data_IF_296227433727
#
_entry.id   IF_296227433727
#
_cell.length_a   1.000
_cell.length_b   1.000
_cell.length_c   1.000
_cell.angle_alpha   90.00
_cell.angle_beta   90.00
_cell.angle_gamma   90.00
#
_symmetry.space_group_name_H-M   'P 1'
#
loop_
_entity.id
_entity.type
_entity.pdbx_description
1 polymer ?
#
# COMPACT_ATOMS: atom_id res chain seq x y z
N UNK A 1 -27.86 -30.18 15.75
CA UNK A 1 -28.88 -29.46 16.31
C UNK A 1 -27.66 -27.60 16.28
N UNK A 2 -28.13 -26.91 15.20
CA UNK A 2 -27.87 -25.32 15.58
C UNK A 2 -28.82 -24.90 16.73
N UNK A 3 -28.32 -24.60 17.39
CA UNK A 3 -29.38 -23.64 18.70
C UNK A 3 -30.06 -22.53 17.16
N UNK A 4 -31.27 -22.16 17.67
CA UNK A 4 -31.84 -21.45 16.86
C UNK A 4 -31.52 -19.79 17.33
N UNK A 5 -31.48 -19.11 16.38
CA UNK A 5 -30.52 -17.79 17.02
C UNK A 5 -31.91 -17.00 17.38
N UNK A 6 -31.72 -16.47 18.19
CA UNK A 6 -32.64 -15.59 19.21
C UNK A 6 -33.61 -14.55 18.11
N UNK A 7 -34.79 -14.91 17.96
CA UNK A 7 -35.39 -13.33 17.08
C UNK A 7 -36.23 -12.62 18.30
N UNK A 8 -36.40 -11.19 17.97
CA UNK A 8 -36.95 -10.33 18.72
C UNK A 8 -37.71 -9.39 18.00
N UNK A 9 -38.73 -8.47 18.24
CA UNK A 9 -39.14 -7.83 17.64
C UNK A 9 -38.96 -6.16 18.85
N UNK A 10 -38.97 -5.39 18.16
CA UNK A 10 -38.93 -4.07 18.70
C UNK A 10 -40.04 -3.54 17.85
N UNK A 11 -41.19 -3.05 18.94
CA UNK A 11 -42.50 -2.22 18.14
C UNK A 11 -42.44 -0.75 19.10
N UNK A 12 -42.44 0.17 18.17
CA UNK A 12 -42.59 1.73 18.41
C UNK A 12 -43.88 1.77 18.06
N UNK A 13 -44.83 2.11 18.99
CA UNK A 13 -45.90 2.42 18.97
C UNK A 13 -46.35 3.65 19.15
N UNK A 14 -46.06 4.57 18.37
CA UNK A 14 -46.40 6.39 18.20
C UNK A 14 -47.86 6.94 18.22
N UNK A 15 -47.95 7.85 17.81
CA UNK A 15 -48.92 8.48 17.71
C UNK A 15 -50.01 8.46 16.90
N UNK A 16 -49.41 8.69 15.41
CA UNK A 16 -50.35 8.04 14.27
C UNK A 16 -49.55 6.61 13.36
N UNK A 17 -48.46 5.89 13.95
CA UNK A 17 -47.87 5.17 13.20
C UNK A 17 -47.42 3.93 14.14
N UNK A 18 -47.21 3.00 14.31
CA UNK A 18 -46.52 1.65 14.97
C UNK A 18 -45.22 1.43 13.88
N UNK A 19 -44.01 1.70 14.29
CA UNK A 19 -42.89 0.57 13.69
C UNK A 19 -41.95 -0.19 14.15
N UNK A 20 -42.42 -1.40 13.43
CA UNK A 20 -41.94 -2.80 13.68
C UNK A 20 -40.86 -3.07 13.32
N UNK A 21 -39.89 -3.24 13.76
CA UNK A 21 -38.50 -3.80 13.53
C UNK A 21 -38.17 -5.35 14.11
N UNK A 22 -37.80 -6.33 13.03
CA UNK A 22 -37.42 -7.96 13.62
C UNK A 22 -36.36 -7.41 13.59
N UNK A 23 -35.50 -8.37 14.25
CA UNK A 23 -34.20 -8.32 14.95
C UNK A 23 -33.86 -9.90 14.63
N UNK A 24 -32.82 -10.55 14.42
CA UNK A 24 -32.34 -11.52 13.95
C UNK A 24 -30.83 -11.46 14.75
N UNK A 25 -30.27 -12.34 15.56
CA UNK A 25 -28.98 -11.81 15.89
C UNK A 25 -28.97 -10.71 16.42
N UNK A 26 -28.15 -9.34 15.40
CA UNK A 26 -27.98 -8.32 15.44
C UNK A 26 -28.30 -7.44 14.43
N UNK A 27 -29.09 -7.53 13.65
CA UNK A 27 -29.37 -7.10 12.48
C UNK A 27 -30.64 -7.30 12.29
N UNK A 28 -31.26 -5.90 11.99
CA UNK A 28 -32.46 -5.84 11.70
C UNK A 28 -32.39 -6.75 10.04
N UNK A 29 -33.94 -7.87 10.14
CA UNK A 29 -34.22 -8.47 9.10
C UNK A 29 -35.36 -8.12 8.48
N UNK A 30 -36.20 -7.40 9.28
CA UNK A 30 -37.42 -6.72 8.18
C UNK A 30 -37.55 -5.34 9.23
N UNK A 31 -38.29 -4.17 8.64
CA UNK A 31 -38.81 -3.36 8.87
C UNK A 31 -40.46 -3.23 8.35
N UNK A 32 -41.19 -3.05 9.79
CA UNK A 32 -42.82 -2.55 8.75
C UNK A 32 -43.00 -1.57 9.36
N UNK A 33 -43.90 -0.33 8.93
CA UNK A 33 -44.57 0.78 9.35
C UNK A 33 -46.09 0.23 9.28
N UNK A 34 -46.84 0.16 10.17
CA UNK A 34 -48.31 0.07 10.35
C UNK A 34 -49.06 1.47 10.72
N UNK A 35 -49.63 1.94 9.92
CA UNK A 35 -50.72 3.04 9.81
C UNK A 35 -51.55 3.43 11.15
N UNK A 36 -51.36 2.51 12.53
CA UNK A 36 -52.18 3.13 13.55
C UNK A 36 -51.37 3.34 14.90
N UNK A 37 -51.71 3.65 15.63
CA UNK A 37 -50.75 4.56 16.73
C UNK A 37 -52.03 4.99 17.46
N UNK A 38 -51.78 5.64 18.47
CA UNK A 38 -52.31 6.44 19.95
C UNK A 38 -53.71 7.06 19.57
N UNK A 39 -53.81 7.84 18.30
CA UNK A 39 -54.55 8.39 17.67
C UNK A 39 -55.81 7.50 17.57
N UNK A 40 -55.72 6.32 16.81
CA UNK A 40 -56.93 5.26 16.76
C UNK A 40 -57.48 5.71 18.17
N UNK A 41 -56.62 5.10 19.41
CA UNK A 41 -57.49 5.41 20.74
C UNK A 41 -57.99 6.76 21.10
N UNK A 42 -57.48 7.68 20.50
CA UNK A 42 -58.45 8.82 20.96
C UNK A 42 -59.13 9.31 20.18
N UNK A 43 -59.76 8.62 19.19
CA UNK A 43 -60.35 8.57 18.20
C UNK A 43 -62.06 7.64 19.09
N UNK A 44 -61.33 6.42 18.58
CA UNK A 44 -62.41 5.96 19.63
C UNK A 44 -63.22 6.24 20.67
N UNK A 45 -62.37 7.26 21.87
CA UNK A 45 -63.09 7.76 22.72
C UNK A 45 -63.59 8.94 22.84
N UNK A 46 -63.26 9.41 21.78
CA UNK A 46 -63.55 10.97 21.38
C UNK A 46 -65.47 10.27 20.91
N UNK A 47 -65.68 9.46 19.91
CA UNK A 47 -66.68 8.88 19.79
C UNK A 47 -67.42 8.19 20.61
N UNK A 48 -66.96 7.48 21.70
CA UNK A 48 -67.66 6.69 22.54
C UNK A 48 -68.05 7.52 23.96
N UNK A 49 -67.55 8.40 23.86
CA UNK A 49 -67.90 9.33 25.19
C UNK A 49 -68.26 11.08 24.49
N UNK A 50 -68.70 11.09 23.61
CA UNK A 50 -68.81 12.42 22.78
C UNK A 50 -67.68 13.38 23.20
N UNK A 51 -66.28 13.52 23.26
CA UNK A 51 -65.75 14.37 23.80
C UNK A 51 -65.10 15.44 23.07
N UNK A 52 -64.17 16.08 22.80
CA UNK A 52 -63.32 16.93 22.18
C UNK A 52 -61.87 16.39 21.80
N UNK A 53 -61.46 16.61 20.56
CA UNK A 53 -60.50 15.36 20.85
C UNK A 53 -59.01 15.64 21.73
N UNK A 54 -58.88 16.73 22.12
CA UNK A 54 -58.35 17.69 23.45
C UNK A 54 -58.48 16.30 24.59
N UNK A 55 -59.82 16.75 24.96
CA UNK A 55 -60.38 15.90 26.02
C UNK A 55 -60.01 14.36 26.18
N UNK A 56 -60.64 13.84 24.95
CA UNK A 56 -60.25 12.64 24.40
C UNK A 56 -58.91 12.09 24.62
N UNK A 57 -57.59 12.90 24.05
CA UNK A 57 -56.45 12.65 24.57
C UNK A 57 -55.98 12.72 25.64
N UNK A 58 -56.21 13.77 26.74
CA UNK A 58 -56.55 13.83 28.56
C UNK A 58 -56.77 12.71 28.49
N UNK A 59 -57.97 12.12 28.36
CA UNK A 59 -58.81 10.95 28.81
C UNK A 59 -58.23 9.75 28.90
N UNK A 60 -57.53 9.49 27.71
CA UNK A 60 -56.30 9.15 27.08
C UNK A 60 -55.27 8.19 27.68
N UNK A 61 -54.42 9.69 28.12
CA UNK A 61 -53.46 9.98 29.06
C UNK A 61 -53.55 9.45 30.54
N UNK A 62 -54.45 10.36 30.90
CA UNK A 62 -55.02 10.31 32.71
C UNK A 62 -55.37 9.14 33.09
N UNK A 63 -56.20 8.48 32.25
CA UNK A 63 -57.33 7.37 32.65
C UNK A 63 -57.38 6.15 32.38
N UNK A 64 -56.37 5.92 30.78
CA UNK A 64 -56.45 4.90 29.94
C UNK A 64 -55.72 3.62 30.26
N UNK A 65 -56.69 2.63 30.75
CA UNK A 65 -55.73 1.31 30.90
C UNK A 65 -56.34 0.52 30.04
N UNK A 66 -55.72 -1.28 30.16
CA UNK A 66 -56.33 -2.53 29.42
C UNK A 66 -56.65 -3.19 30.45
N UNK A 67 -57.99 -3.76 30.59
CA UNK A 67 -57.69 -5.24 31.08
C UNK A 67 -57.45 -6.22 30.97
N UNK A 68 -56.85 -7.12 31.26
CA UNK A 68 -56.69 -8.47 31.02
C UNK A 68 -57.56 -9.38 31.92
N UNK A 69 -58.43 -9.12 33.11
CA UNK A 69 -58.97 -9.56 33.45
C UNK A 69 -60.24 -8.96 34.12
N UNK A 70 -61.43 -8.98 33.76
CA UNK A 70 -62.76 -8.05 34.30
C UNK A 70 -63.36 -8.37 35.69
N UNK A 71 -62.90 -9.46 35.77
CA UNK A 71 -64.13 -9.83 37.22
C UNK A 71 -63.34 -9.69 38.85
N UNK A 72 -62.76 -8.21 38.90
CA UNK A 72 -62.80 -7.54 39.50
C UNK A 72 -63.14 -5.75 39.54
N UNK A 73 -63.05 -5.59 38.45
CA UNK A 73 -63.47 -4.30 37.55
C UNK A 73 -64.95 -3.82 37.68
N UNK A 74 -65.18 -2.53 37.70
CA UNK A 74 -66.68 -1.69 37.82
C UNK A 74 -66.84 -2.08 36.31
N UNK A 75 -68.35 -1.95 36.06
CA UNK A 75 -68.89 -1.82 34.39
C UNK A 75 -68.39 -0.89 33.52
N UNK A 76 -68.35 0.27 33.98
CA UNK A 76 -67.71 1.67 33.32
C UNK A 76 -66.13 1.28 33.10
N UNK A 77 -65.47 1.05 34.24
CA UNK A 77 -63.66 0.60 33.62
C UNK A 77 -63.86 -0.76 33.02
N UNK A 78 -64.51 -1.55 32.79
CA UNK A 78 -65.12 -2.66 31.43
C UNK A 78 -65.44 -2.21 30.40
N UNK A 79 -66.34 -1.31 30.54
CA UNK A 79 -66.84 -0.30 29.20
C UNK A 79 -65.58 0.35 28.52
N UNK A 80 -64.76 1.22 29.21
CA UNK A 80 -63.90 2.40 28.74
C UNK A 80 -62.85 1.29 28.13
N UNK A 81 -62.00 0.06 29.10
CA UNK A 81 -61.50 -0.59 28.71
C UNK A 81 -61.37 -1.09 27.05
N UNK A 82 -63.13 -1.59 27.17
CA UNK A 82 -63.22 -2.30 25.89
C UNK A 82 -63.26 -1.57 25.08
N UNK A 83 -63.65 -0.32 24.65
CA UNK A 83 -63.21 0.71 23.85
C UNK A 83 -61.59 0.55 23.45
N UNK A 84 -61.02 1.05 24.25
CA UNK A 84 -59.83 0.99 24.19
C UNK A 84 -59.23 -0.47 23.17
N UNK A 85 -59.41 -1.51 23.75
CA UNK A 85 -59.49 -2.71 22.98
C UNK A 85 -60.10 -2.72 21.81
N UNK A 86 -61.07 -2.49 21.25
CA UNK A 86 -61.31 -2.11 20.15
C UNK A 86 -60.67 -1.59 19.42
N UNK A 87 -60.17 -0.51 19.79
CA UNK A 87 -59.10 0.40 19.15
C UNK A 87 -57.83 -0.32 18.76
N UNK A 88 -57.30 -1.10 19.70
CA UNK A 88 -55.93 -1.89 19.46
C UNK A 88 -56.02 -3.09 18.67
N UNK A 89 -57.36 -3.98 18.71
CA UNK A 89 -57.49 -5.06 17.52
C UNK A 89 -56.99 -5.02 16.16
N UNK A 90 -57.14 -4.09 15.87
CA UNK A 90 -56.23 -3.77 13.87
C UNK A 90 -54.53 -3.79 13.93
N UNK A 91 -54.39 -3.31 15.42
CA UNK A 91 -52.60 -3.30 15.73
C UNK A 91 -52.53 -4.34 16.00
N UNK A 92 -53.08 -5.37 16.57
CA UNK A 92 -53.08 -6.61 16.93
C UNK A 92 -52.93 -7.90 15.49
N UNK A 93 -54.05 -7.29 15.04
CA UNK A 93 -53.75 -8.11 13.61
C UNK A 93 -52.86 -7.89 13.40
N UNK A 94 -52.53 -6.57 12.83
CA UNK A 94 -51.47 -6.42 11.75
C UNK A 94 -49.77 -7.03 12.32
N UNK A 95 -50.05 -6.91 13.53
CA UNK A 95 -48.26 -7.42 14.87
C UNK A 95 -48.51 -8.88 14.43
N UNK A 96 -49.61 -9.74 14.49
CA UNK A 96 -49.94 -11.07 14.34
C UNK A 96 -49.48 -11.57 12.89
N UNK A 97 -50.10 -10.72 11.80
CA UNK A 97 -49.96 -11.17 10.36
C UNK A 97 -48.27 -10.73 10.38
N UNK A 98 -47.94 -9.95 10.84
CA UNK A 98 -46.58 -9.43 10.56
C UNK A 98 -45.66 -10.92 11.43
N UNK A 99 -45.73 -11.27 12.50
CA UNK A 99 -45.01 -12.22 13.33
C UNK A 99 -45.30 -13.57 12.46
N UNK A 100 -46.28 -13.42 11.81
CA UNK A 100 -46.64 -14.64 10.96
C UNK A 100 -46.07 -14.81 9.51
N UNK A 101 -45.69 -13.77 8.96
CA UNK A 101 -45.16 -13.44 7.62
C UNK A 101 -43.48 -13.41 8.10
N UNK A 102 -42.89 -13.65 9.33
CA UNK A 102 -41.94 -13.83 9.63
C UNK A 102 -41.14 -15.01 10.03
N UNK A 103 -42.08 -15.55 10.25
CA UNK A 103 -41.96 -17.48 10.36
C UNK A 103 -42.08 -18.19 9.19
N UNK A 104 -43.50 -17.63 8.13
CA UNK A 104 -43.38 -18.76 7.04
C UNK A 104 -41.71 -17.96 5.56
N UNK A 105 -41.63 -16.89 6.16
CA UNK A 105 -40.34 -17.06 5.70
C UNK A 105 -39.07 -17.78 5.80
N UNK A 106 -39.23 -18.35 7.23
CA UNK A 106 -37.97 -19.33 8.00
C UNK A 106 -36.66 -18.38 8.41
N UNK A 107 -37.70 -17.42 8.58
CA UNK A 107 -36.55 -16.48 9.22
C UNK A 107 -36.56 -16.66 11.26
N UNK A 108 -37.08 -17.67 11.28
CA UNK A 108 -37.08 -18.34 12.55
C UNK A 108 -38.60 -17.54 13.53
N UNK A 109 -39.03 -18.13 14.58
CA UNK A 109 -40.06 -17.59 15.81
C UNK A 109 -39.74 -16.31 16.63
N UNK A 110 -40.23 -14.89 16.61
CA UNK A 110 -40.03 -14.35 17.68
C UNK A 110 -40.63 -14.89 18.96
N UNK A 111 -39.47 -14.52 19.88
CA UNK A 111 -39.49 -14.76 20.90
C UNK A 111 -39.92 -13.94 22.07
N UNK A 112 -39.55 -12.52 21.79
CA UNK A 112 -39.74 -11.68 22.99
C UNK A 112 -40.20 -10.69 21.99
N UNK A 113 -41.21 -9.40 22.22
CA UNK A 113 -41.54 -8.20 21.61
C UNK A 113 -41.30 -6.61 22.52
N UNK A 114 -40.03 -6.30 22.51
CA UNK A 114 -39.56 -5.26 22.85
C UNK A 114 -40.63 -4.01 22.77
N UNK A 115 -41.46 -3.52 23.61
CA UNK A 115 -42.27 -2.08 23.54
C UNK A 115 -41.61 -1.00 23.70
N UNK A 116 -41.76 0.52 22.85
CA UNK A 116 -41.46 1.90 23.51
C UNK A 116 -42.24 2.71 22.90
N UNK A 117 -42.33 3.94 22.87
CA UNK A 117 -43.20 4.69 22.20
C UNK A 117 -44.19 5.78 23.11
N UNK A 118 -44.59 6.73 23.45
CA UNK A 118 -45.85 6.79 24.36
C UNK A 118 -47.16 6.44 24.27
N UNK A 119 -47.29 5.63 23.36
CA UNK A 119 -49.08 5.21 22.90
C UNK A 119 -48.22 3.14 24.04
N UNK A 120 -47.10 3.00 24.06
CA UNK A 120 -47.23 1.96 25.27
C UNK A 120 -47.02 1.73 26.52
N UNK A 121 -47.26 3.32 27.15
CA UNK A 121 -47.23 4.28 28.57
C UNK A 121 -48.87 3.57 28.93
N UNK A 122 -49.43 3.12 27.95
CA UNK A 122 -50.90 3.28 28.46
C UNK A 122 -50.92 2.04 29.28
N UNK A 123 -51.46 2.37 30.46
CA UNK A 123 -51.62 1.14 32.18
C UNK A 123 -52.31 -0.34 31.38
N UNK A 124 -51.04 -1.18 31.65
CA UNK A 124 -51.32 -2.51 31.29
C UNK A 124 -51.49 -3.47 29.91
N UNK A 125 -51.10 -2.29 29.33
CA UNK A 125 -50.79 -2.97 27.75
C UNK A 125 -49.91 -3.75 27.40
N UNK A 126 -48.79 -4.10 27.98
CA UNK A 126 -47.74 -5.36 27.99
C UNK A 126 -48.42 -6.36 28.43
N UNK A 127 -48.67 -6.55 29.26
CA UNK A 127 -49.68 -7.55 29.81
C UNK A 127 -51.23 -8.06 28.78
N UNK A 128 -51.90 -7.05 28.34
CA UNK A 128 -52.93 -7.35 27.25
C UNK A 128 -52.13 -7.91 26.13
N UNK A 129 -51.06 -6.96 25.34
CA UNK A 129 -50.31 -7.76 23.75
C UNK A 129 -50.41 -9.10 24.81
N UNK A 130 -49.38 -9.11 25.10
CA UNK A 130 -48.87 -10.64 26.17
C UNK A 130 -50.08 -11.59 25.51
N UNK A 131 -50.95 -11.56 26.06
CA UNK A 131 -52.06 -12.03 26.24
C UNK A 131 -52.65 -12.13 24.30
N UNK A 132 -52.98 -11.01 23.91
CA UNK A 132 -53.04 -11.84 22.47
C UNK A 132 -52.28 -12.27 21.15
N UNK A 133 -50.76 -11.46 21.78
CA UNK A 133 -49.57 -12.35 20.75
C UNK A 133 -49.26 -13.47 21.15
N UNK A 134 -49.81 -14.11 22.67
CA UNK A 134 -49.13 -14.99 23.26
C UNK A 134 -47.57 -14.98 22.89
N UNK A 135 -47.13 -13.73 23.68
CA UNK A 135 -45.59 -13.59 23.55
C UNK A 135 -45.04 -13.61 24.59
N UNK A 136 -44.31 -12.66 25.06
CA UNK A 136 -43.54 -12.24 26.31
C UNK A 136 -43.38 -10.77 25.45
N UNK A 137 -44.11 -9.26 26.52
CA UNK A 137 -43.68 -8.58 25.92
C UNK A 137 -43.20 -7.55 26.59
N UNK A 138 -42.28 -6.51 27.02
CA UNK A 138 -41.74 -6.30 28.02
C UNK A 138 -41.65 -4.56 27.40
N UNK A 139 -40.94 -3.65 28.24
CA UNK A 139 -40.71 -1.99 27.85
C UNK A 139 -39.48 -2.08 27.40
N UNK A 140 -38.67 -1.37 26.62
CA UNK A 140 -37.59 -1.16 25.79
C UNK A 140 -36.92 -0.53 26.96
N UNK A 141 -35.68 -1.24 27.99
CA UNK A 141 -34.58 -0.57 29.06
C UNK A 141 -33.64 -0.06 27.96
N UNK A 142 -33.66 1.27 27.03
CA UNK A 142 -32.66 1.96 26.33
C UNK A 142 -31.57 2.15 27.83
N UNK A 143 -32.04 3.07 28.65
CA UNK A 143 -31.06 3.74 29.35
C UNK A 143 -30.37 2.78 31.09
N UNK A 144 -30.84 1.89 30.71
CA UNK A 144 -30.26 0.77 31.83
C UNK A 144 -28.48 0.79 31.47
N UNK A 145 -28.40 0.77 30.21
CA UNK A 145 -26.58 0.18 29.89
C UNK A 145 -25.66 1.57 30.10
N UNK A 146 -26.39 2.73 30.70
CA UNK A 146 -25.85 3.72 30.68
C UNK A 146 -25.32 4.17 32.24
N UNK A 147 -24.74 3.87 33.08
CA UNK A 147 -24.23 4.42 34.46
C UNK A 147 -24.08 5.51 34.81
N UNK A 148 -24.03 6.25 33.65
CA UNK A 148 -23.82 7.52 33.55
C UNK A 148 -24.92 8.64 33.27
N UNK A 149 -26.07 8.21 33.06
CA UNK A 149 -27.25 8.81 33.04
C UNK A 149 -27.61 9.44 33.92
N UNK A 150 -27.93 10.97 33.90
CA UNK A 150 -28.76 11.91 34.75
C UNK A 150 -30.12 11.28 34.58
N UNK A 151 -30.56 11.20 33.22
CA UNK A 151 -31.98 10.50 33.67
C UNK A 151 -32.22 9.05 33.72
N UNK A 152 -33.48 8.75 35.04
CA UNK A 152 -33.77 8.16 35.46
C UNK A 152 -34.57 6.88 34.61
N UNK A 153 -33.99 5.75 34.40
CA UNK A 153 -34.74 4.12 33.96
C UNK A 153 -35.64 3.80 34.70
N UNK A 154 -36.63 4.90 34.28
CA UNK A 154 -37.92 4.38 34.26
C UNK A 154 -38.52 4.36 32.82
N UNK A 155 -39.94 3.44 32.62
CA UNK A 155 -40.45 3.00 31.65
C UNK A 155 -40.81 4.42 30.62
N UNK A 156 -41.47 5.54 31.13
CA UNK A 156 -41.71 6.52 30.93
C UNK A 156 -40.22 6.84 29.81
N UNK A 157 -39.48 7.40 30.84
CA UNK A 157 -38.03 7.90 29.85
C UNK A 157 -37.51 6.92 29.24
N UNK A 158 -37.36 5.91 29.37
CA UNK A 158 -37.10 4.89 28.01
C UNK A 158 -37.52 5.16 26.81
N UNK A 159 -39.42 5.40 26.80
CA UNK A 159 -40.13 5.54 25.56
C UNK A 159 -39.74 6.46 25.16
N UNK A 160 -39.48 7.35 25.87
CA UNK A 160 -39.67 9.12 25.22
C UNK A 160 -38.05 9.01 24.65
N UNK A 161 -37.09 8.28 25.35
CA UNK A 161 -35.77 9.06 24.93
C UNK A 161 -35.16 7.57 24.17
N UNK A 162 -35.73 7.06 23.61
CA UNK A 162 -35.54 5.82 22.26
C UNK A 162 -35.04 6.29 21.47
N UNK A 163 -36.00 6.98 20.94
CA UNK A 163 -35.93 7.84 19.17
C UNK A 163 -34.82 8.83 19.47
N UNK A 164 -34.83 9.40 20.39
CA UNK A 164 -33.20 10.54 20.22
C UNK A 164 -31.86 10.03 20.96
N UNK A 165 -32.08 8.45 21.73
CA UNK A 165 -31.11 7.74 21.48
C UNK A 165 -30.45 7.05 20.85
N UNK A 166 -31.41 6.46 19.73
CA UNK A 166 -31.02 5.88 18.89
C UNK A 166 -30.67 6.78 17.76
N UNK A 167 -31.05 7.81 17.47
CA UNK A 167 -30.55 9.14 16.53
C UNK A 167 -29.03 9.18 16.88
N UNK A 168 -29.07 9.03 18.20
CA UNK A 168 -27.56 9.71 18.99
C UNK A 168 -26.04 9.19 18.51
N UNK A 169 -26.64 7.78 19.17
CA UNK A 169 -26.29 6.32 19.08
C UNK A 169 -25.35 6.25 17.46
N UNK A 170 -26.27 6.61 16.45
CA UNK A 170 -26.47 5.92 15.10
C UNK A 170 -25.13 7.55 14.54
N UNK A 171 -25.06 8.34 15.48
CA UNK A 171 -23.77 9.46 15.28
C UNK A 171 -22.64 9.07 15.88
N UNK A 172 -22.38 7.87 16.48
CA UNK A 172 -20.65 7.80 17.53
C UNK A 172 -20.86 6.57 16.93
N UNK A 173 -21.57 5.74 16.29
CA UNK A 173 -21.21 3.79 16.09
C UNK A 173 -19.47 3.82 15.30
N UNK A 174 -18.90 3.42 15.57
CA UNK A 174 -17.90 3.00 14.72
C UNK A 174 -18.38 2.38 13.38
N UNK A 175 -18.97 1.60 13.17
CA UNK A 175 -19.58 1.09 11.40
C UNK A 175 -19.86 2.47 10.62
N UNK A 176 -19.25 2.73 10.12
CA UNK A 176 -19.04 4.14 9.02
C UNK A 176 -19.64 3.40 7.58
N UNK A 177 -19.95 2.23 7.50
CA UNK A 177 -20.30 1.70 6.09
C UNK A 177 -21.98 1.28 5.96
N UNK A 178 -22.42 1.27 7.44
CA UNK A 178 -23.85 0.39 7.50
C UNK A 178 -25.33 1.67 7.42
N UNK A 179 -24.74 3.02 7.46
CA UNK A 179 -25.49 4.39 8.22
C UNK A 179 -26.14 5.03 7.02
N UNK A 180 -26.91 5.23 6.88
CA UNK A 180 -27.52 5.86 6.05
C UNK A 180 -27.67 7.50 6.50
N UNK A 181 -26.90 8.10 5.14
CA UNK A 181 -27.01 9.06 5.52
C UNK A 181 -27.13 9.93 4.56
N UNK A 182 -28.49 10.62 4.75
CA UNK A 182 -29.32 11.81 3.41
C UNK A 182 -28.99 13.13 3.52
N UNK A 183 -27.64 13.53 4.19
CA UNK A 183 -27.22 14.77 4.04
C UNK A 183 -26.45 14.94 2.15
N UNK A 184 -27.10 16.20 2.10
CA UNK A 184 -26.61 16.19 0.58
C UNK A 184 -25.69 17.67 0.87
N UNK A 185 -25.05 18.01 -0.20
CA UNK A 185 -24.53 19.48 -0.36
C UNK A 185 -24.05 20.17 0.40
N UNK A 186 -24.56 21.55 0.90
CA UNK A 186 -24.47 22.31 2.17
C UNK A 186 -24.47 21.80 3.41
N UNK A 187 -24.79 20.53 3.50
CA UNK A 187 -25.40 19.81 4.97
C UNK A 187 -24.47 18.69 4.88
N UNK A 188 -23.56 18.32 3.61
CA UNK A 188 -22.74 16.99 3.93
C UNK A 188 -21.62 17.15 4.69
N UNK A 189 -21.51 16.17 5.55
CA UNK A 189 -20.28 15.99 6.65
C UNK A 189 -18.93 16.00 5.79
N UNK A 190 -18.14 15.74 4.84
CA UNK A 190 -17.69 15.64 4.20
C UNK A 190 -17.93 16.76 3.07
N UNK A 191 -17.75 18.31 3.35
CA UNK A 191 -17.25 19.23 1.99
C UNK A 191 -16.12 18.39 1.28
N UNK A 192 -16.52 17.60 0.20
CA UNK A 192 -15.61 17.37 -0.46
C UNK A 192 -14.38 18.64 -1.10
N UNK A 193 -13.05 18.52 -0.17
CA UNK A 193 -12.03 19.60 0.04
C UNK A 193 -12.19 20.15 -1.60
N UNK A 194 -11.64 21.67 -1.94
CA UNK A 194 -11.55 22.09 -3.42
C UNK A 194 -11.61 21.02 -4.68
N UNK A 195 -10.70 20.06 -4.35
CA UNK A 195 -11.01 19.41 -5.43
C UNK A 195 -11.51 18.83 -5.97
N UNK A 196 -12.64 19.29 -6.83
CA UNK A 196 -14.03 19.27 -7.32
C UNK A 196 -13.97 17.84 -8.66
N UNK A 197 -14.78 17.88 -9.07
CA UNK A 197 -15.03 17.00 -9.94
C UNK A 197 -13.73 16.55 -11.50
N UNK A 198 -13.52 17.86 -11.30
CA UNK A 198 -12.49 18.53 -12.79
C UNK A 198 -11.10 18.30 -11.94
N UNK A 199 -11.19 17.97 -11.16
CA UNK A 199 -9.27 17.75 -10.47
C UNK A 199 -9.03 16.17 -11.11
N UNK A 200 -10.23 15.58 -10.79
CA UNK A 200 -10.44 14.32 -11.17
C UNK A 200 -10.51 13.81 -12.19
N UNK A 201 -10.81 14.55 -13.21
CA UNK A 201 -10.22 14.91 -14.77
C UNK A 201 -9.16 15.15 -14.91
N UNK A 202 -8.68 16.24 -14.37
CA UNK A 202 -7.14 16.70 -14.43
C UNK A 202 -5.91 15.93 -14.51
N UNK A 203 -6.73 14.98 -13.03
CA UNK A 203 -5.61 13.95 -12.41
C UNK A 203 -5.13 12.92 -13.79
N UNK A 204 -6.65 12.02 -14.60
CA UNK A 204 -6.81 11.51 -15.13
C UNK A 204 -6.01 11.73 -16.40
N UNK A 205 -6.07 12.98 -16.63
CA UNK A 205 -5.25 13.32 -17.84
C UNK A 205 -3.90 13.39 -17.49
N UNK A 206 -3.55 13.85 -16.44
CA UNK A 206 -1.84 14.00 -16.33
C UNK A 206 -1.24 12.63 -16.52
N UNK A 207 -2.16 11.68 -16.09
CA UNK A 207 -1.56 10.36 -15.47
C UNK A 207 -1.57 9.50 -17.10
N UNK A 208 -2.59 10.18 -17.70
CA UNK A 208 -2.71 9.70 -19.47
C UNK A 208 -1.11 10.24 -20.01
N UNK A 209 -0.84 11.30 -19.72
CA UNK A 209 0.62 12.43 -20.78
C UNK A 209 1.87 11.57 -19.88
N UNK A 210 1.34 11.24 -18.59
CA UNK A 210 2.45 10.73 -18.05
C UNK A 210 3.28 9.04 -18.49
N UNK A 211 1.61 8.14 -18.73
CA UNK A 211 1.84 6.80 -19.41
C UNK A 211 2.30 7.29 -20.74
N UNK A 212 1.97 7.90 -21.50
CA UNK A 212 2.64 8.40 -23.17
C UNK A 212 3.70 8.54 -22.79
N UNK A 213 4.48 9.24 -22.06
CA UNK A 213 6.00 9.95 -21.75
C UNK A 213 6.96 8.68 -21.45
N UNK A 214 6.41 7.89 -20.53
CA UNK A 214 6.78 6.74 -20.30
C UNK A 214 7.02 5.63 -21.38
N UNK A 215 5.75 5.28 -21.77
CA UNK A 215 5.99 4.38 -22.99
C UNK A 215 7.02 5.02 -24.25
N UNK A 216 6.98 6.48 -24.76
CA UNK A 216 7.98 7.09 -25.43
C UNK A 216 9.79 6.63 -25.00
N UNK A 217 9.59 7.09 -23.82
CA UNK A 217 10.85 6.88 -22.92
C UNK A 217 11.38 5.32 -23.29
N UNK A 218 10.34 4.39 -22.78
CA UNK A 218 11.02 2.61 -23.13
C UNK A 218 11.16 2.37 -24.35
N UNK A 219 10.40 2.95 -25.61
CA UNK A 219 10.04 2.82 -27.18
C UNK A 219 11.50 3.22 -27.35
N UNK A 220 12.24 4.47 -26.91
CA UNK A 220 13.21 5.13 -27.57
C UNK A 220 14.43 4.14 -26.88
N UNK A 221 14.61 3.97 -25.62
CA UNK A 221 15.45 3.06 -24.94
C UNK A 221 15.57 1.45 -25.61
N UNK A 222 14.54 1.17 -26.11
CA UNK A 222 14.77 -0.13 -26.74
C UNK A 222 15.39 0.00 -28.00
N UNK A 223 15.02 1.11 -28.88
CA UNK A 223 15.43 1.43 -30.05
C UNK A 223 17.08 1.50 -30.13
N UNK A 224 17.00 2.46 -28.87
CA UNK A 224 18.73 2.99 -29.10
C UNK A 224 19.81 1.25 -28.85
N UNK A 225 18.87 0.74 -27.97
CA UNK A 225 19.29 -0.74 -27.38
C UNK A 225 19.76 -1.83 -28.66
N UNK A 226 19.07 -1.54 -29.77
CA UNK A 226 18.74 -2.37 -31.10
C UNK A 226 19.49 -1.35 -31.77
N UNK A 227 19.88 -0.34 -31.84
CA UNK A 227 21.09 0.30 -32.66
C UNK A 227 22.44 0.70 -32.53
N UNK A 228 22.67 0.04 -30.55
CA UNK A 228 23.88 -0.14 -30.59
C UNK A 228 24.32 -1.70 -30.50
N UNK A 229 23.35 -2.23 -30.52
CA UNK A 229 23.56 -3.63 -31.59
C UNK A 229 23.79 -3.94 -32.70
N UNK A 230 23.60 -3.60 -33.79
CA UNK A 230 23.96 -3.43 -34.84
C UNK A 230 25.51 -2.53 -34.98
N UNK A 231 25.55 -1.45 -34.40
CA UNK A 231 26.55 -0.99 -34.55
C UNK A 231 27.86 -1.52 -33.87
N UNK A 232 27.95 -2.52 -32.64
CA UNK A 232 28.57 -3.40 -32.42
C UNK A 232 28.74 -4.43 -33.16
N UNK A 233 28.22 -5.07 -33.88
CA UNK A 233 27.83 -6.54 -34.78
C UNK A 233 29.22 -5.65 -36.10
N UNK A 234 28.72 -4.40 -36.72
CA UNK A 234 29.51 -4.28 -37.59
C UNK A 234 31.00 -3.53 -37.49
N UNK A 235 30.93 -2.92 -36.06
CA UNK A 235 32.47 -2.52 -35.40
C UNK A 235 32.97 -4.33 -35.51
N UNK A 236 32.61 -5.58 -34.85
CA UNK A 236 32.94 -6.26 -34.62
C UNK A 236 34.05 -7.10 -36.04
N UNK A 237 33.00 -7.02 -37.08
CA UNK A 237 33.39 -7.21 -38.28
C UNK A 237 34.51 -6.70 -39.32
N UNK A 238 34.35 -5.25 -38.80
CA UNK A 238 35.69 -4.16 -39.15
C UNK A 238 37.21 -4.19 -38.53
N UNK A 239 36.62 -4.74 -37.28
CA UNK A 239 37.96 -5.03 -36.13
C UNK A 239 38.23 -6.48 -36.44
N UNK A 240 38.02 -7.09 -36.93
CA UNK A 240 38.45 -8.40 -37.43
C UNK A 240 39.26 -8.69 -39.02
N UNK A 241 38.56 -7.51 -39.83
CA UNK A 241 39.25 -7.40 -41.20
C UNK A 241 40.47 -6.31 -41.07
N UNK A 242 40.81 -5.71 -39.58
CA UNK A 242 41.83 -5.01 -39.57
C UNK A 242 42.58 -4.93 -38.06
N UNK A 243 43.37 -6.21 -37.67
CA UNK A 243 43.90 -6.81 -36.49
C UNK A 243 44.67 -5.43 -36.56
N UNK A 244 44.47 -4.15 -34.99
CA UNK A 244 44.93 -3.72 -34.49
C UNK A 244 45.94 -4.05 -33.47
N UNK A 245 45.63 -5.80 -32.90
CA UNK A 245 46.65 -6.23 -32.03
C UNK A 245 48.18 -6.54 -32.47
N UNK A 246 48.41 -6.34 -33.63
CA UNK A 246 49.82 -6.57 -33.78
C UNK A 246 51.13 -5.71 -33.88
N UNK A 247 50.10 -4.38 -33.55
CA UNK A 247 50.96 -3.10 -33.57
C UNK A 247 51.34 -2.50 -32.05
N UNK A 248 50.05 -2.90 -31.03
CA UNK A 248 50.16 -2.86 -29.75
C UNK A 248 51.97 -3.40 -29.63
N UNK A 249 51.93 -4.49 -29.36
CA UNK A 249 52.91 -5.71 -29.32
C UNK A 249 54.29 -4.98 -29.42
N UNK A 250 54.60 -4.48 -30.60
CA UNK A 250 55.81 -3.15 -31.24
C UNK A 250 55.92 -2.38 -30.47
N UNK A 251 54.76 -1.53 -30.26
CA UNK A 251 54.39 -0.56 -29.45
C UNK A 251 55.54 -0.07 -28.02
N UNK A 252 54.75 -1.45 -27.32
CA UNK A 252 55.27 -1.83 -26.03
C UNK A 252 56.56 -2.53 -25.95
N UNK A 253 57.57 -2.90 -27.01
CA UNK A 253 58.52 -3.18 -27.42
C UNK A 253 59.35 -2.30 -27.22
N UNK A 254 58.93 -1.40 -27.98
CA UNK A 254 59.93 -0.07 -28.07
C UNK A 254 59.95 1.14 -26.60
N UNK A 255 59.30 1.01 -26.10
CA UNK A 255 59.13 1.83 -24.68
C UNK A 255 57.61 2.26 -24.11
N UNK A 256 56.62 1.57 -24.98
CA UNK A 256 55.53 2.28 -24.19
C UNK A 256 54.23 2.08 -23.01
N UNK A 257 54.93 0.17 -22.38
CA UNK A 257 54.50 -0.56 -21.55
C UNK A 257 55.43 -0.30 -20.12
N UNK A 258 54.82 -0.10 -19.02
CA UNK A 258 55.05 -0.01 -17.70
C UNK A 258 54.85 -1.27 -17.43
N UNK A 259 56.33 -2.13 -17.69
CA UNK A 259 56.66 -3.71 -17.79
C UNK A 259 57.93 -3.81 -16.96
N UNK A 260 58.51 -4.74 -16.07
CA UNK A 260 59.14 -4.90 -14.73
C UNK A 260 60.48 -5.40 -15.73
N UNK A 261 60.86 -5.34 -16.86
CA UNK A 261 61.93 -5.63 -17.63
C UNK A 261 62.35 -4.37 -18.75
N UNK A 262 63.32 -3.99 -18.02
CA UNK A 262 64.28 -3.14 -18.21
C UNK A 262 63.86 -3.08 -20.25
N UNK A 263 63.05 -1.28 -20.71
CA UNK A 263 62.92 -1.19 -22.19
C UNK A 263 64.12 -1.34 -22.85
N UNK A 264 63.77 -1.74 -24.36
CA UNK A 264 65.21 -0.98 -25.02
C UNK A 264 65.34 0.11 -24.93
N UNK A 265 65.03 1.61 -24.37
CA UNK A 265 65.25 2.58 -24.70
C UNK A 265 66.17 2.49 -22.98
N UNK A 266 65.78 2.16 -21.89
CA UNK A 266 65.93 2.25 -20.88
C UNK A 266 67.68 1.48 -21.20
N UNK A 267 67.43 0.40 -22.16
CA UNK A 267 69.12 -0.42 -22.06
C UNK A 267 69.86 0.70 -22.69
N UNK A 268 69.14 1.53 -23.39
CA UNK A 268 70.32 2.79 -24.52
C UNK A 268 70.41 3.81 -23.88
N UNK A 269 69.70 4.25 -22.44
CA UNK A 269 69.91 4.95 -21.60
C UNK A 269 70.97 4.91 -20.98
N UNK A 270 70.72 3.56 -19.73
CA UNK A 270 71.78 3.20 -18.94
C UNK A 270 72.94 3.11 -19.47
N UNK A 271 73.15 2.55 -20.90
CA UNK A 271 74.42 2.04 -21.49
C UNK A 271 75.10 3.70 -22.17
N UNK A 272 74.67 4.91 -22.23
CA UNK A 272 74.88 6.05 -21.94
C UNK A 272 75.28 6.75 -21.21
N UNK A 273 74.86 6.09 -19.94
CA UNK A 273 75.11 7.00 -18.40
C UNK A 273 76.45 6.34 -18.23
N UNK A 274 76.53 4.92 -18.43
CA UNK A 274 77.68 3.91 -17.97
C UNK A 274 79.21 4.20 -18.93
N UNK A 275 79.05 4.75 -19.93
CA UNK A 275 80.41 4.98 -20.93
C UNK A 275 80.82 6.39 -20.64
N UNK A 276 82.13 5.97 -20.03
CA UNK A 276 82.88 7.48 -19.41
C UNK A 276 83.58 8.54 -21.20
N UNK A 277 82.83 9.53 -20.96
CA UNK A 277 83.37 10.20 -21.77
C UNK A 277 85.06 10.76 -21.75
N UNK A 278 85.83 10.44 -22.19
CA UNK A 278 85.86 11.06 -23.91
C UNK A 278 85.62 10.07 -24.81
N UNK A 279 85.69 8.39 -24.05
CA UNK A 279 85.62 7.70 -24.83
C UNK A 279 84.51 7.72 -26.20
N UNK A 280 84.80 6.67 -27.22
CA UNK A 280 84.55 6.94 -28.18
C UNK A 280 83.29 5.73 -28.31
N UNK A 281 82.38 5.72 -27.94
CA UNK A 281 80.51 4.91 -28.13
C UNK A 281 80.12 4.78 -29.27
N UNK A 282 80.47 4.42 -30.84
CA UNK A 282 79.29 5.01 -31.47
C UNK A 282 78.46 3.60 -31.81
N UNK A 283 77.37 3.32 -31.72
CA UNK A 283 76.48 2.25 -31.90
C UNK A 283 75.91 2.11 -33.19
N UNK A 284 76.72 1.10 -33.98
CA UNK A 284 75.84 0.63 -35.70
C UNK A 284 74.61 -0.16 -35.65
N UNK A 285 74.51 -0.82 -34.72
CA UNK A 285 73.26 -2.32 -34.56
C UNK A 285 73.12 -2.41 -33.14
N UNK A 286 72.17 -2.52 -32.86
CA UNK A 286 71.63 -2.72 -31.38
C UNK A 286 70.28 -3.64 -31.92
N UNK A 287 70.92 -4.82 -31.09
CA UNK A 287 69.95 -5.79 -30.87
C UNK A 287 69.26 -6.34 -29.40
N UNK A 288 67.66 -6.48 -29.37
CA UNK A 288 67.53 -6.62 -27.98
C UNK A 288 66.46 -8.23 -28.50
N UNK A 289 66.35 -8.89 -27.82
CA UNK A 289 65.73 -10.49 -28.49
C UNK A 289 65.83 -11.23 -27.21
N UNK A 290 64.80 -11.35 -26.58
CA UNK A 290 64.68 -12.65 -25.34
C UNK A 290 65.35 -11.89 -23.95
N UNK A 291 65.60 -10.52 -23.73
CA UNK A 291 66.51 -10.68 -22.82
C UNK A 291 68.16 -10.65 -23.12
N UNK A 292 68.37 -10.79 -24.38
CA UNK A 292 70.06 -10.61 -24.90
C UNK A 292 69.97 -9.56 -25.65
N UNK A 293 71.06 -8.87 -25.25
CA UNK A 293 71.44 -7.89 -25.91
C UNK A 293 72.93 -7.71 -26.24
N UNK A 294 72.93 -7.46 -27.75
CA UNK A 294 74.05 -7.69 -28.76
C UNK A 294 74.17 -6.19 -29.48
N UNK A 295 75.82 -5.30 -29.95
CA UNK A 295 75.62 -4.18 -29.63
C UNK A 295 76.81 -4.22 -30.88
N UNK A 296 76.52 -4.03 -32.14
CA UNK A 296 78.03 -3.28 -32.80
C UNK A 296 78.33 -2.09 -32.93
N UNK A 297 79.60 -1.53 -31.77
CA UNK A 297 79.71 -0.22 -31.69
C UNK A 297 81.14 0.01 -32.65
N UNK A 298 81.56 1.31 -32.86
CA UNK A 298 82.70 1.69 -32.62
C UNK A 298 83.47 2.25 -31.77
N UNK A 299 85.04 1.99 -31.33
CA UNK A 299 85.60 2.48 -30.63
C UNK A 299 86.93 3.27 -31.13
N UNK A 300 87.84 3.94 -30.12
CA UNK A 300 88.68 4.66 -30.57
C UNK A 300 90.02 3.65 -30.60
N UNK A 301 90.38 3.05 -29.42
CA UNK A 301 91.36 1.87 -29.39
C UNK A 301 90.96 0.33 -27.86
N UNK A 302 91.66 -0.18 -28.59
CA UNK A 302 91.83 -1.06 -27.68
C UNK A 302 91.78 -0.92 -26.03
N UNK A 303 92.09 -0.22 -26.07
CA UNK A 303 92.03 0.29 -24.45
C UNK A 303 90.44 0.58 -23.75
N UNK A 304 90.07 1.37 -25.11
CA UNK A 304 88.56 2.00 -24.94
C UNK A 304 87.71 0.74 -24.65
N UNK A 305 87.70 -0.05 -25.34
CA UNK A 305 87.05 -1.04 -25.45
C UNK A 305 86.62 -1.76 -24.42
N UNK A 306 88.08 -2.22 -23.70
CA UNK A 306 88.32 -2.86 -21.93
C UNK A 306 87.86 -1.81 -21.44
N UNK A 307 88.05 -0.83 -21.46
CA UNK A 307 87.22 0.62 -20.31
C UNK A 307 85.68 0.56 -20.30
N UNK A 308 85.36 0.40 -21.96
CA UNK A 308 83.63 0.20 -21.53
C UNK A 308 83.48 -1.00 -21.15
N UNK A 309 83.88 -2.28 -21.56
CA UNK A 309 83.58 -3.70 -21.15
C UNK A 309 83.98 -4.09 -19.29
N UNK A 310 84.87 -3.15 -18.65
CA UNK A 310 84.66 -3.25 -17.24
C UNK A 310 83.70 -2.33 -16.93
N UNK A 311 83.24 -1.20 -17.49
CA UNK A 311 82.53 -0.45 -16.44
C UNK A 311 80.97 -1.26 -16.81
N UNK A 312 80.64 -2.27 -17.83
CA UNK A 312 79.59 -2.75 -18.00
C UNK A 312 79.86 -4.04 -17.24
N UNK A 313 80.82 -4.65 -16.91
CA UNK A 313 81.02 -5.79 -16.05
C UNK A 313 80.16 -5.00 -14.37
N UNK A 314 80.83 -4.38 -13.91
CA UNK A 314 80.79 -3.65 -12.89
C UNK A 314 79.41 -2.83 -12.76
N UNK A 315 78.11 -3.25 -13.57
CA UNK A 315 76.95 -2.63 -13.41
C UNK A 315 76.08 -4.07 -13.04
N UNK A 316 75.27 -3.58 -11.57
CA UNK A 316 74.49 -5.22 -11.32
C UNK A 316 73.16 -5.70 -11.64
N UNK A 317 72.55 -4.99 -12.92
CA UNK A 317 71.83 -5.35 -13.81
C UNK A 317 72.12 -6.18 -15.25
N UNK A 318 73.32 -5.73 -15.78
CA UNK A 318 73.82 -7.05 -16.69
C UNK A 318 75.02 -7.87 -15.99
N UNK A 319 74.25 -8.89 -16.59
CA UNK A 319 75.27 -10.52 -16.86
C UNK A 319 75.53 -10.93 -17.74
N UNK A 320 76.58 -11.64 -17.90
CA UNK A 320 77.48 -12.21 -18.96
C UNK A 320 78.12 -11.51 -19.93
N UNK A 321 78.88 -10.31 -19.78
CA UNK A 321 79.34 -9.50 -20.58
C UNK A 321 79.92 -9.97 -20.89
N UNK A 322 80.62 -10.63 -22.43
CA UNK A 322 81.19 -11.09 -23.46
C UNK A 322 81.67 -10.04 -24.97
N UNK A 323 82.82 -9.66 -25.20
CA UNK A 323 83.60 -9.07 -25.84
C UNK A 323 83.30 -10.16 -27.38
N UNK A 324 82.92 -9.74 -28.51
CA UNK A 324 83.47 -10.48 -29.65
C UNK A 324 84.29 -10.31 -30.35
N UNK A 325 83.96 -10.21 -31.91
CA UNK A 325 85.10 -9.96 -32.29
C UNK A 325 85.57 -8.46 -32.90
N UNK A 326 86.86 -8.40 -33.03
CA UNK A 326 87.64 -7.10 -32.68
C UNK A 326 88.03 -6.56 -34.22
N UNK A 327 87.35 -5.62 -35.42
CA UNK A 327 87.99 -6.00 -36.75
C UNK A 327 88.34 -3.84 -36.90
N UNK A 328 89.41 -4.12 -37.53
CA UNK A 328 89.22 -2.65 -38.10
C UNK A 328 88.20 -2.04 -39.00
N UNK A 329 87.83 -0.91 -38.42
CA UNK A 329 86.67 0.09 -39.43
C UNK A 329 86.79 0.06 -40.45
N UNK A 330 86.05 -0.01 -41.25
CA UNK A 330 86.07 0.18 -42.95
C UNK A 330 86.83 1.61 -42.76
N UNK A 331 86.91 2.77 -42.13
CA UNK A 331 87.64 4.09 -41.77
C UNK A 331 89.21 4.04 -42.21
N UNK A 332 89.15 2.76 -41.81
CA UNK A 332 91.17 2.36 -41.05
C UNK A 332 91.65 2.85 -39.82
N UNK A 333 91.28 3.95 -39.71
CA UNK A 333 91.66 4.27 -38.25
C UNK A 333 90.84 3.78 -36.51
N UNK A 334 89.68 3.59 -36.68
CA UNK A 334 88.20 3.21 -35.92
C UNK A 334 88.63 1.75 -35.58
N UNK A 335 88.76 1.25 -34.49
CA UNK A 335 87.94 -0.24 -34.43
C UNK A 335 86.36 -0.77 -33.79
N UNK A 336 85.92 -1.93 -35.08
CA UNK A 336 84.34 -2.20 -35.05
C UNK A 336 84.71 -3.19 -33.82
N UNK A 337 83.31 -3.48 -32.92
CA UNK A 337 83.33 -4.32 -32.01
C UNK A 337 82.59 -4.97 -31.48
N UNK A 338 82.22 -5.98 -31.26
CA UNK A 338 80.51 -6.67 -30.91
C UNK A 338 80.75 -7.29 -29.46
N UNK A 339 79.95 -6.23 -28.23
CA UNK A 339 79.67 -6.78 -26.89
C UNK A 339 78.17 -7.75 -26.80
N UNK A 340 78.54 -8.51 -25.93
CA UNK A 340 76.58 -9.41 -25.43
C UNK A 340 76.95 -9.34 -24.29
N UNK A 341 75.50 -8.76 -23.79
CA UNK A 341 74.96 -8.97 -22.15
C UNK A 341 73.73 -9.68 -21.80
N UNK A 342 73.62 -10.14 -21.14
CA UNK A 342 72.00 -10.57 -20.40
C UNK A 342 71.26 -9.91 -19.83
N UNK A 343 70.08 -9.05 -19.47
CA UNK A 343 69.42 -8.18 -18.58
C UNK A 343 69.33 -9.49 -17.39
N UNK A 344 69.68 -9.36 -16.00
CA UNK A 344 69.41 -9.83 -15.08
C UNK A 344 67.80 -10.02 -14.83
N UNK A 345 66.85 -11.03 -15.38
CA UNK A 345 65.81 -11.05 -14.86
C UNK A 345 65.23 -10.61 -13.12
N UNK A 346 64.23 -9.72 -12.90
CA UNK A 346 64.34 -9.33 -11.39
C UNK A 346 63.38 -11.25 -10.80
N UNK A 347 63.77 -10.86 -9.59
CA UNK A 347 63.10 -11.93 -8.51
C UNK A 347 61.78 -12.03 -8.69
N UNK A 348 60.36 -12.28 -8.98
CA UNK A 348 59.63 -12.50 -8.62
C UNK A 348 59.27 -11.83 -7.07
N UNK A 349 58.89 -10.22 -7.03
CA UNK A 349 58.05 -10.26 -5.40
C UNK A 349 56.82 -9.87 -5.86
#
# INVERSE_FOLDING_TARGET
WQASEAVYALVNIGHQQTSVSIIEETKISQVRSISIGGQAITQAIQEAYHLSLEDAERAKIDNGFVLTDSSSASKDQIKFSDCIKKALDPLVSQLTQTFQSVRSKGKGIVQKIYITGGTSLLRNLPAYLSQELHMEVEFLKCLSSYETSNIADQDENNAKASGALSLALGLIGKSYGEQFNFRKEEFSKYQRGPLGKEVRYFLGMGSLVLAILFMNMIGNYFILRSTLKSINLQTVEVTKKFPIKEQKEKIEALGGGKGETLTALQVLQELSSLVPKPTLFDVREFSYVDGKIKIKAISDSFNSIDTIEKSLKNHSQFTKVTKGEISTASDGQNKDFTITFDIKKGKNS
#
